data_IF_504066667312
#
_entry.id   IF_504066667312
#
_cell.length_a   1.000
_cell.length_b   1.000
_cell.length_c   1.000
_cell.angle_alpha   90.00
_cell.angle_beta   90.00
_cell.angle_gamma   90.00
#
_symmetry.space_group_name_H-M   'P 1'
#
loop_
_entity.id
_entity.type
_entity.pdbx_description
1 polymer ?
#
# COMPACT_ATOMS: atom_id res chain seq x y z
N UNK A 1 -21.21 37.54 -20.78
CA UNK A 1 -19.73 38.73 -21.25
C UNK A 1 -18.85 37.41 -21.79
N UNK A 2 -17.90 38.04 -23.09
CA UNK A 2 -17.62 36.76 -23.71
C UNK A 2 -16.08 36.67 -23.34
N UNK A 3 -16.14 35.62 -23.25
CA UNK A 3 -14.43 35.37 -22.16
C UNK A 3 -13.12 35.38 -22.65
N UNK A 4 -13.26 35.77 -24.11
CA UNK A 4 -12.08 35.78 -25.52
C UNK A 4 -11.77 37.28 -24.75
N UNK A 5 -12.68 38.58 -24.79
CA UNK A 5 -12.49 39.82 -24.52
C UNK A 5 -11.72 40.40 -23.57
N UNK A 6 -12.30 39.51 -22.29
CA UNK A 6 -11.23 39.87 -21.20
C UNK A 6 -9.76 39.53 -20.94
N UNK A 7 -9.53 38.58 -21.81
CA UNK A 7 -7.65 38.01 -21.93
C UNK A 7 -7.13 38.88 -22.77
N UNK A 8 -8.17 39.80 -23.46
CA UNK A 8 -7.08 40.93 -24.75
C UNK A 8 -6.96 41.88 -23.99
N UNK A 9 -8.12 42.29 -23.63
CA UNK A 9 -7.78 43.70 -22.30
C UNK A 9 -6.66 43.63 -21.63
N UNK A 10 -5.94 42.50 -20.59
CA UNK A 10 -5.86 41.80 -19.46
C UNK A 10 -4.56 41.53 -20.46
N UNK A 11 -4.35 41.37 -21.48
CA UNK A 11 -2.92 41.08 -22.50
C UNK A 11 -2.07 42.54 -23.10
N UNK A 12 -2.86 43.66 -23.37
CA UNK A 12 -2.69 44.80 -23.75
C UNK A 12 -2.67 45.98 -22.18
N UNK A 13 -2.74 45.77 -21.08
CA UNK A 13 -2.47 46.38 -20.15
C UNK A 13 -0.72 46.35 -19.61
N UNK A 14 -0.73 44.86 -19.97
CA UNK A 14 0.78 44.33 -19.62
C UNK A 14 2.37 44.77 -20.75
N UNK A 15 1.27 45.74 -21.90
CA UNK A 15 2.45 45.90 -22.45
C UNK A 15 3.41 47.46 -22.09
N UNK A 16 3.26 47.95 -20.46
CA UNK A 16 3.66 49.57 -20.25
C UNK A 16 4.17 49.32 -18.80
N UNK A 17 3.90 48.33 -18.69
CA UNK A 17 4.86 48.07 -17.06
C UNK A 17 5.86 46.56 -17.58
N UNK A 18 7.41 47.20 -17.91
CA UNK A 18 8.65 46.12 -17.50
C UNK A 18 8.50 45.64 -16.35
N UNK A 19 8.08 44.33 -15.82
CA UNK A 19 7.74 43.80 -15.07
C UNK A 19 9.26 43.30 -14.90
N UNK A 20 10.15 43.04 -13.90
CA UNK A 20 11.51 42.95 -13.92
C UNK A 20 11.18 41.00 -13.87
N UNK A 21 11.91 40.85 -14.72
CA UNK A 21 11.36 39.12 -15.34
C UNK A 21 12.54 38.35 -14.19
N UNK A 22 12.44 38.74 -12.88
CA UNK A 22 13.57 37.71 -11.62
C UNK A 22 12.74 38.10 -10.57
N UNK A 23 11.83 36.71 -10.35
CA UNK A 23 11.98 36.01 -8.78
C UNK A 23 10.77 34.87 -9.25
N UNK A 24 11.31 34.40 -10.20
CA UNK A 24 11.05 32.76 -9.99
C UNK A 24 11.89 32.30 -8.83
N UNK A 25 11.40 31.80 -7.82
CA UNK A 25 12.01 31.59 -6.81
C UNK A 25 12.20 29.97 -6.84
N UNK A 26 13.85 29.05 -6.93
CA UNK A 26 13.86 27.98 -7.54
C UNK A 26 13.36 27.15 -5.75
N UNK A 27 12.79 25.79 -5.98
CA UNK A 27 12.86 25.37 -4.97
C UNK A 27 13.44 23.50 -5.09
N UNK A 28 13.46 22.94 -3.93
CA UNK A 28 13.92 21.90 -3.94
C UNK A 28 13.37 20.88 -2.92
N UNK A 29 13.06 19.63 -3.38
CA UNK A 29 13.12 18.63 -2.41
C UNK A 29 14.11 18.00 -1.66
N UNK A 30 13.46 17.96 -0.55
CA UNK A 30 15.05 17.68 0.62
C UNK A 30 14.32 16.37 1.30
N UNK A 31 15.30 15.46 1.30
CA UNK A 31 14.79 14.10 1.55
C UNK A 31 14.42 13.57 3.13
N UNK A 32 13.59 13.03 3.54
CA UNK A 32 13.86 13.11 5.07
C UNK A 32 14.14 11.19 5.38
N UNK A 33 13.17 10.44 5.00
CA UNK A 33 13.23 9.33 5.29
C UNK A 33 12.45 8.58 4.33
N UNK A 34 12.12 6.82 3.56
CA UNK A 34 12.04 5.99 3.46
C UNK A 34 10.92 4.81 4.22
N UNK A 35 10.28 4.82 3.77
CA UNK A 35 9.32 3.82 4.50
C UNK A 35 8.18 2.37 3.31
N UNK A 36 7.74 1.51 3.91
CA UNK A 36 6.47 1.07 3.06
C UNK A 36 5.67 1.54 3.72
N UNK A 37 4.35 1.62 2.57
CA UNK A 37 2.98 2.07 3.44
C UNK A 37 2.30 1.16 4.33
N UNK A 38 2.00 1.19 5.61
CA UNK A 38 1.60 0.20 6.36
C UNK A 38 -0.06 0.00 6.47
N UNK A 39 -0.03 -0.75 6.58
CA UNK A 39 -1.65 -1.19 6.74
C UNK A 39 -2.16 -1.16 5.46
N UNK A 40 -1.42 -0.97 4.12
CA UNK A 40 -1.48 -1.35 2.66
C UNK A 40 -3.07 -2.08 2.53
N UNK A 41 -3.12 -3.31 2.56
CA UNK A 41 -4.25 -4.15 2.38
C UNK A 41 -5.52 -4.10 3.56
N UNK A 42 -5.51 -2.62 4.71
CA UNK A 42 -6.58 -2.30 4.76
C UNK A 42 -7.24 -1.32 4.66
N UNK A 43 -7.07 -0.72 3.34
CA UNK A 43 -7.60 0.42 2.91
C UNK A 43 -7.38 0.59 1.63
N UNK A 44 -7.49 1.35 0.61
CA UNK A 44 -7.69 1.53 -0.26
C UNK A 44 -6.90 1.06 -1.38
N UNK A 45 -5.34 0.52 -0.53
CA UNK A 45 -4.07 0.38 -1.37
C UNK A 45 -4.31 -1.00 -2.48
N UNK A 46 -4.85 -1.74 -2.15
CA UNK A 46 -4.78 -3.19 -2.89
C UNK A 46 -5.73 -2.92 -4.30
N UNK A 47 -6.57 -1.94 -3.97
CA UNK A 47 -8.03 -1.69 -4.99
C UNK A 47 -7.31 -0.61 -6.36
N UNK A 48 -6.29 0.08 -5.27
CA UNK A 48 -5.70 1.32 -6.63
C UNK A 48 -4.11 0.71 -6.90
N UNK A 49 -3.66 -0.26 -6.60
CA UNK A 49 -2.24 -0.66 -6.81
C UNK A 49 -2.13 -0.84 -8.43
N UNK A 50 -2.48 -1.01 -9.12
CA UNK A 50 -2.52 -1.05 -10.53
C UNK A 50 -2.69 -0.07 -11.24
N UNK A 51 -3.36 0.93 -10.47
CA UNK A 51 -3.00 2.42 -10.93
C UNK A 51 -1.94 3.29 -10.35
N UNK A 52 -1.07 2.91 -9.86
CA UNK A 52 -0.02 4.08 -9.00
C UNK A 52 0.75 3.50 -10.21
N UNK A 53 2.06 5.00 -9.55
CA UNK A 53 3.11 4.94 -10.42
C UNK A 53 4.38 5.42 -9.43
N UNK A 54 5.55 4.73 -9.69
CA UNK A 54 7.10 5.50 -8.99
C UNK A 54 6.67 7.05 -9.70
N UNK A 55 7.04 7.51 -8.93
CA UNK A 55 6.67 9.40 -8.57
C UNK A 55 5.52 9.96 -8.75
N UNK A 56 4.48 9.21 -8.40
CA UNK A 56 3.04 9.46 -7.97
C UNK A 56 3.41 10.28 -6.74
N UNK A 57 2.51 11.11 -6.31
CA UNK A 57 2.78 11.85 -5.15
C UNK A 57 1.77 11.44 -4.16
N UNK A 58 1.70 11.44 -2.86
CA UNK A 58 0.78 11.33 -1.97
C UNK A 58 0.98 12.45 -1.39
N UNK A 59 -0.28 12.45 -0.69
CA UNK A 59 -0.77 13.33 0.46
C UNK A 59 -0.41 13.07 2.00
N UNK A 60 0.18 13.39 3.05
CA UNK A 60 0.02 13.73 4.45
C UNK A 60 -0.54 14.12 5.14
N UNK A 61 -1.77 13.39 5.87
CA UNK A 61 -2.88 13.83 6.52
C UNK A 61 -3.04 13.17 8.76
N UNK A 62 -2.80 14.16 9.16
CA UNK A 62 -2.87 13.95 10.42
C UNK A 62 -3.95 13.48 10.75
N UNK A 63 -4.00 12.46 11.56
CA UNK A 63 -5.29 11.84 12.05
C UNK A 63 -5.21 11.68 13.92
N UNK A 64 -4.89 12.98 14.43
CA UNK A 64 -4.58 12.65 16.17
C UNK A 64 -5.27 12.16 16.97
N UNK A 65 -6.63 12.12 15.91
CA UNK A 65 -7.65 11.05 17.27
C UNK A 65 -7.84 9.98 16.90
N UNK A 66 -6.56 9.26 15.99
CA UNK A 66 -6.77 7.69 15.62
C UNK A 66 -6.89 7.14 17.24
N UNK A 67 -7.81 6.14 17.65
CA UNK A 67 -7.65 5.48 19.03
C UNK A 67 -6.39 4.65 19.31
N UNK A 68 -5.71 4.02 17.88
CA UNK A 68 -4.35 3.36 18.16
C UNK A 68 -3.00 4.02 18.56
N UNK A 69 -2.92 5.10 17.64
CA UNK A 69 -2.02 6.41 17.92
C UNK A 69 -1.90 7.44 17.39
N UNK A 70 -2.00 8.58 18.32
CA UNK A 70 -1.87 9.46 18.37
C UNK A 70 -1.14 10.59 17.62
N UNK A 71 -0.16 9.61 16.35
CA UNK A 71 0.81 10.09 16.15
C UNK A 71 0.71 9.79 14.06
N UNK A 72 -0.42 9.06 14.37
CA UNK A 72 -0.99 8.45 12.93
C UNK A 72 -1.14 9.72 12.06
N UNK A 73 0.01 9.29 10.73
CA UNK A 73 -0.21 10.29 9.54
C UNK A 73 -0.58 9.21 8.59
N UNK A 74 -2.22 9.42 8.21
CA UNK A 74 -2.52 8.73 6.74
C UNK A 74 -2.02 9.46 5.62
N UNK A 75 -1.80 8.38 4.48
CA UNK A 75 -1.09 8.22 3.41
C UNK A 75 -2.02 8.73 1.97
N UNK A 76 -2.17 9.32 1.15
CA UNK A 76 -3.92 9.68 0.67
C UNK A 76 -3.29 9.67 -1.29
N UNK A 77 -3.46 8.76 -1.61
CA UNK A 77 -3.47 8.78 -2.72
C UNK A 77 -4.86 9.38 -3.78
N UNK A 78 -4.26 10.31 -4.13
CA UNK A 78 -5.65 10.80 -5.16
C UNK A 78 -6.71 10.98 -4.59
N UNK A 79 -6.54 11.58 -2.92
CA UNK A 79 -7.28 11.70 -1.83
C UNK A 79 -7.66 10.36 -1.65
N UNK A 80 -7.75 9.69 -1.88
CA UNK A 80 -7.80 7.93 -1.27
C UNK A 80 -6.90 7.66 0.13
N UNK A 81 -7.42 7.29 0.73
CA UNK A 81 -6.84 6.58 1.80
C UNK A 81 -6.08 5.62 1.44
N UNK A 82 -4.73 5.19 1.38
CA UNK A 82 -3.87 3.91 0.93
C UNK A 82 -3.18 3.34 2.13
N UNK A 83 -3.35 3.82 3.29
CA UNK A 83 -2.48 3.60 4.06
C UNK A 83 -1.56 4.77 5.31
N UNK A 84 -0.71 4.15 5.58
CA UNK A 84 -0.19 5.00 6.91
C UNK A 84 1.52 5.11 6.75
N UNK A 85 1.95 6.25 7.67
CA UNK A 85 3.28 5.95 7.91
C UNK A 85 3.70 5.24 9.21
N UNK A 86 4.01 4.48 9.26
CA UNK A 86 4.68 3.23 10.07
C UNK A 86 4.82 4.13 11.44
N UNK A 87 4.03 3.53 12.17
CA UNK A 87 4.10 4.06 13.68
C UNK A 87 5.82 4.44 14.60
N UNK A 88 6.48 3.29 14.04
CA UNK A 88 7.72 3.66 14.07
C UNK A 88 8.88 4.71 14.10
N UNK A 89 8.03 5.02 13.14
CA UNK A 89 8.68 6.68 12.60
C UNK A 89 7.76 7.71 12.50
N UNK A 90 6.54 7.91 12.38
CA UNK A 90 5.51 9.18 12.47
C UNK A 90 5.71 9.72 13.54
N UNK A 91 6.08 9.82 14.42
CA UNK A 91 6.62 10.80 15.70
C UNK A 91 7.35 12.27 15.14
N UNK A 92 8.40 12.14 14.60
CA UNK A 92 8.79 13.61 14.35
C UNK A 92 8.27 14.11 13.11
N UNK A 93 7.28 13.40 12.52
CA UNK A 93 6.96 14.15 11.17
C UNK A 93 5.77 14.54 11.38
N UNK A 94 4.81 14.18 12.45
CA UNK A 94 3.52 14.26 13.38
C UNK A 94 3.77 15.89 13.71
N UNK A 95 4.93 15.76 14.41
CA UNK A 95 5.46 17.30 15.35
C UNK A 95 5.31 18.55 14.28
N UNK A 96 6.20 17.82 13.05
CA UNK A 96 6.46 18.78 11.70
C UNK A 96 4.87 19.37 11.25
N UNK A 97 4.26 17.99 11.10
CA UNK A 97 3.01 18.44 10.53
C UNK A 97 2.08 19.43 11.65
N UNK A 98 1.97 19.48 13.03
CA UNK A 98 1.01 19.91 13.91
C UNK A 98 1.10 21.29 14.22
N UNK A 99 2.57 21.72 14.45
CA UNK A 99 3.28 22.88 14.47
C UNK A 99 3.31 23.44 12.92
N UNK A 100 3.31 22.89 11.75
CA UNK A 100 3.02 23.63 10.10
C UNK A 100 4.77 24.36 9.91
N UNK A 101 5.11 23.73 10.61
CA UNK A 101 7.00 23.97 10.22
C UNK A 101 7.58 23.73 8.67
N UNK A 102 6.97 22.45 8.16
CA UNK A 102 7.35 22.46 6.93
C UNK A 102 6.52 21.98 5.98
N UNK A 103 6.47 22.33 4.41
CA UNK A 103 5.53 21.28 3.71
C UNK A 103 5.83 20.32 3.30
N UNK A 104 5.25 19.28 3.88
CA UNK A 104 6.10 17.57 3.57
C UNK A 104 4.79 17.34 2.53
N UNK A 105 5.61 16.27 2.41
CA UNK A 105 4.91 15.53 1.05
C UNK A 105 5.82 13.45 1.18
N UNK A 106 5.11 12.84 1.00
CA UNK A 106 5.44 11.89 0.13
C UNK A 106 5.76 11.62 -1.18
N UNK A 107 5.92 10.66 -1.88
CA UNK A 107 6.47 10.31 -3.25
C UNK A 107 6.25 8.63 -3.69
N UNK A 108 5.82 7.98 -4.08
CA UNK A 108 6.13 6.65 -4.33
C UNK A 108 7.15 6.18 -4.99
N UNK A 109 7.95 5.61 -4.42
CA UNK A 109 9.56 5.09 -5.27
C UNK A 109 9.88 4.47 -5.80
N UNK A 110 9.09 3.19 -5.30
CA UNK A 110 9.02 1.62 -5.91
C UNK A 110 7.99 1.25 -5.56
N UNK A 111 7.84 0.37 -6.47
CA UNK A 111 6.15 -0.84 -6.57
C UNK A 111 6.89 -1.75 -6.86
N UNK A 112 6.36 -2.90 -5.86
CA UNK A 112 6.88 -4.19 -6.26
C UNK A 112 5.03 -5.46 -6.08
N UNK A 113 4.44 -5.45 -7.29
CA UNK A 113 3.56 -6.41 -6.75
C UNK A 113 3.28 -7.51 -6.65
N UNK A 114 4.84 -7.71 -6.60
CA UNK A 114 4.48 -9.38 -6.51
C UNK A 114 5.94 -10.00 -5.27
N UNK A 115 5.56 -8.71 -4.21
CA UNK A 115 5.90 -8.82 -3.09
C UNK A 115 4.63 -8.84 -2.22
N UNK A 116 4.95 -8.99 -0.65
CA UNK A 116 3.32 -9.01 -0.16
C UNK A 116 3.07 -7.79 0.05
N UNK A 117 2.03 -7.64 0.21
CA UNK A 117 0.51 -6.26 0.17
C UNK A 117 1.51 -5.20 1.18
N UNK A 118 2.14 -5.45 2.51
CA UNK A 118 3.06 -4.42 3.37
C UNK A 118 4.44 -3.92 2.56
N UNK A 119 4.93 -5.20 1.85
CA UNK A 119 6.17 -4.58 0.55
C UNK A 119 5.81 -3.80 -0.64
N UNK A 120 4.04 -3.47 -0.76
CA UNK A 120 4.01 -3.58 -2.68
C UNK A 120 4.47 -1.98 -2.86
N UNK A 121 4.44 -1.25 -1.78
CA UNK A 121 4.42 0.50 -2.14
C UNK A 121 5.26 1.17 -1.19
N UNK A 122 6.36 1.41 -1.50
CA UNK A 122 7.64 2.04 -0.95
C UNK A 122 7.77 3.51 -1.44
N UNK A 123 7.63 4.84 -0.49
CA UNK A 123 7.80 5.73 -0.72
C UNK A 123 8.71 6.47 0.60
N UNK A 124 9.21 8.05 -0.51
CA UNK A 124 9.95 8.56 0.47
C UNK A 124 9.23 9.70 0.57
N UNK A 125 9.92 10.68 1.75
CA UNK A 125 9.10 11.92 2.79
C UNK A 125 9.70 12.80 2.18
N UNK A 126 9.52 14.30 1.44
CA UNK A 126 10.44 15.02 1.28
C UNK A 126 9.55 16.37 1.80
N UNK A 127 10.23 17.20 2.12
CA UNK A 127 9.75 18.85 2.36
C UNK A 127 10.48 19.89 1.29
N UNK A 128 9.53 20.65 0.73
CA UNK A 128 10.18 21.74 -0.19
C UNK A 128 10.93 22.62 0.47
N UNK A 129 11.77 23.11 0.05
CA UNK A 129 12.89 24.21 0.31
C UNK A 129 12.92 25.42 -0.33
N UNK A 130 13.43 26.32 -0.51
CA UNK A 130 13.81 27.48 -1.07
C UNK A 130 15.22 27.29 -1.90
N UNK A 131 15.70 27.06 -3.10
CA UNK A 131 16.97 27.14 -3.46
C UNK A 131 17.82 28.30 -3.00
N UNK A 132 17.96 28.82 -1.54
CA UNK A 132 18.82 30.58 -1.72
C UNK A 132 20.07 30.41 -1.28
N UNK A 133 20.81 28.32 -0.87
CA UNK A 133 21.76 28.17 -0.81
C UNK A 133 22.30 27.00 -1.20
N UNK A 134 23.19 26.16 -2.24
CA UNK A 134 23.99 24.97 -2.51
C UNK A 134 23.72 24.54 -1.04
N UNK A 135 23.50 23.04 -1.04
CA UNK A 135 23.39 22.11 -0.06
C UNK A 135 25.08 21.90 1.05
N UNK A 136 25.49 21.99 1.61
CA UNK A 136 27.05 21.39 2.20
C UNK A 136 27.48 20.06 1.49
N UNK A 137 28.37 20.07 1.13
CA UNK A 137 28.90 18.39 0.63
C UNK A 137 28.76 17.49 1.83
N UNK A 138 28.59 17.91 3.12
CA UNK A 138 28.35 16.47 3.86
C UNK A 138 26.86 16.17 3.90
N UNK A 139 25.78 17.25 3.57
CA UNK A 139 24.41 16.84 3.36
C UNK A 139 23.94 15.96 2.32
N UNK A 140 24.94 15.71 1.27
CA UNK A 140 24.77 15.18 0.13
C UNK A 140 23.23 13.68 0.15
N UNK A 141 23.47 13.20 1.30
CA UNK A 141 22.14 12.57 1.87
C UNK A 141 20.99 13.03 1.54
N UNK A 142 20.96 14.07 1.67
CA UNK A 142 19.29 14.85 1.64
C UNK A 142 18.92 14.84 0.23
N UNK A 143 19.49 14.29 -0.79
CA UNK A 143 18.98 14.00 -2.12
C UNK A 143 19.06 12.51 -2.65
N UNK A 144 19.32 11.77 -1.42
CA UNK A 144 19.35 10.07 -2.15
C UNK A 144 18.26 9.49 -1.78
N UNK A 145 18.20 8.69 -2.32
CA UNK A 145 16.67 7.49 -1.96
C UNK A 145 17.74 6.21 -2.56
N UNK A 146 17.32 5.43 -1.85
CA UNK A 146 18.20 4.10 -1.74
C UNK A 146 17.08 3.05 -1.92
N UNK A 147 17.33 1.79 -2.47
CA UNK A 147 16.51 1.10 -2.67
C UNK A 147 16.42 0.36 -1.51
N UNK A 148 14.71 -0.09 -1.29
CA UNK A 148 13.80 -0.33 0.12
C UNK A 148 14.56 -2.08 -0.06
N UNK A 149 14.94 -2.22 1.15
CA UNK A 149 15.22 -3.36 1.54
C UNK A 149 13.89 -4.42 1.77
N UNK A 150 13.60 -5.16 0.66
CA UNK A 150 12.29 -6.28 0.97
C UNK A 150 12.78 -7.61 1.66
N UNK A 151 12.35 -7.35 2.50
CA UNK A 151 12.14 -9.14 3.58
C UNK A 151 11.45 -9.75 3.02
N UNK A 152 10.28 -9.55 2.19
CA UNK A 152 9.68 -10.91 1.65
C UNK A 152 9.99 -11.64 0.22
N UNK A 153 10.59 -10.22 -0.91
CA UNK A 153 11.25 -10.90 -1.76
C UNK A 153 12.34 -11.76 -1.93
N UNK A 154 12.18 -13.08 -2.05
CA UNK A 154 13.69 -13.84 -1.85
C UNK A 154 14.32 -13.69 -2.83
N UNK A 155 15.89 -13.48 -2.41
CA UNK A 155 16.58 -13.55 -3.65
C UNK A 155 16.85 -14.72 -4.71
N UNK A 156 16.40 -15.58 -4.26
CA UNK A 156 16.58 -17.06 -4.38
C UNK A 156 15.00 -17.38 -5.25
N UNK A 157 14.08 -16.65 -5.47
CA UNK A 157 12.71 -17.08 -5.80
C UNK A 157 12.75 -18.18 -7.39
N UNK A 158 14.30 -17.26 -8.29
CA UNK A 158 13.78 -18.00 -9.31
C UNK A 158 14.72 -19.62 -9.60
N UNK A 159 14.78 -19.95 -8.23
CA UNK A 159 15.09 -21.37 -7.65
C UNK A 159 14.38 -22.39 -6.89
N UNK A 160 13.11 -21.95 -6.59
CA UNK A 160 12.64 -22.58 -5.38
C UNK A 160 10.97 -23.19 -6.28
N UNK A 161 10.92 -22.87 -7.31
CA UNK A 161 9.43 -24.12 -7.91
C UNK A 161 9.72 -25.62 -7.42
N UNK A 162 9.14 -25.60 -6.55
CA UNK A 162 8.52 -27.09 -6.37
C UNK A 162 9.29 -27.30 -4.66
N UNK A 163 8.75 -27.82 -3.93
CA UNK A 163 7.49 -28.80 -4.01
C UNK A 163 6.67 -28.76 -2.73
N UNK A 164 6.46 -28.11 -1.69
CA UNK A 164 5.94 -27.89 -0.43
C UNK A 164 4.70 -26.66 -0.45
N UNK A 165 3.61 -26.74 -0.33
CA UNK A 165 2.74 -25.88 0.31
C UNK A 165 2.89 -25.51 1.30
N UNK A 166 3.30 -23.93 1.69
CA UNK A 166 3.58 -23.57 3.02
C UNK A 166 2.34 -22.02 3.45
N UNK A 167 2.80 -21.95 4.95
CA UNK A 167 1.51 -21.14 5.31
C UNK A 167 2.10 -19.70 4.85
N UNK A 168 3.13 -19.45 4.45
CA UNK A 168 3.60 -18.32 3.48
C UNK A 168 2.99 -18.39 2.12
N UNK A 169 3.11 -19.46 1.57
CA UNK A 169 2.25 -19.03 0.11
C UNK A 169 0.80 -19.04 0.28
N UNK A 170 0.37 -19.60 1.72
CA UNK A 170 -1.07 -19.56 1.82
C UNK A 170 -1.92 -18.01 1.92
N UNK A 171 -1.19 -17.58 2.76
CA UNK A 171 -1.54 -16.25 2.91
C UNK A 171 -1.17 -15.25 1.83
N UNK A 172 0.05 -15.55 1.02
CA UNK A 172 0.25 -14.45 -0.34
C UNK A 172 -0.78 -14.75 -1.53
N UNK A 173 -1.62 -15.78 -2.04
CA UNK A 173 -2.18 -16.43 -2.86
C UNK A 173 -3.64 -16.04 -2.83
N UNK A 174 -4.37 -15.86 -3.86
CA UNK A 174 -6.13 -15.10 -3.48
C UNK A 174 -6.43 -17.15 -4.26
N UNK A 175 -5.87 -17.88 -4.83
CA UNK A 175 -6.25 -19.19 -5.10
C UNK A 175 -6.27 -20.21 -4.06
N UNK A 176 -6.78 -19.78 -3.03
CA UNK A 176 -7.21 -20.54 -1.66
C UNK A 176 -8.33 -21.12 -1.81
N UNK A 177 -8.93 -22.58 -1.15
CA UNK A 177 -9.95 -23.57 -0.79
C UNK A 177 -10.10 -23.37 0.45
N UNK A 178 -11.51 -23.74 0.97
CA UNK A 178 -11.85 -24.40 2.22
C UNK A 178 -12.87 -25.07 1.94
N UNK A 179 -12.65 -26.55 2.76
CA UNK A 179 -13.93 -27.64 2.88
C UNK A 179 -14.46 -27.16 4.10
N UNK A 180 -16.00 -26.68 3.78
CA UNK A 180 -16.91 -26.56 5.09
C UNK A 180 -16.99 -27.35 5.52
N UNK A 181 -17.16 -28.67 5.06
CA UNK A 181 -17.96 -30.02 5.60
C UNK A 181 -16.17 -30.37 6.94
N UNK A 182 -15.27 -30.17 6.74
CA UNK A 182 -13.99 -30.71 7.44
C UNK A 182 -13.86 -29.95 8.89
N UNK A 183 -14.31 -28.53 8.60
CA UNK A 183 -14.37 -27.33 9.75
C UNK A 183 -14.78 -28.28 10.81
N UNK A 184 -14.06 -28.13 12.70
CA UNK A 184 -14.47 -29.27 13.25
C UNK A 184 -15.71 -28.65 13.80
N UNK A 185 -16.49 -29.56 14.60
CA UNK A 185 -17.95 -29.45 15.61
C UNK A 185 -17.53 -27.80 16.02
N UNK A 186 -16.84 -27.76 16.94
CA UNK A 186 -15.88 -26.89 18.09
C UNK A 186 -15.80 -25.31 17.19
N UNK A 187 -15.76 -25.19 16.23
CA UNK A 187 -15.08 -24.21 15.40
C UNK A 187 -16.48 -23.69 14.61
N UNK A 188 -17.76 -23.56 15.35
CA UNK A 188 -18.97 -22.78 14.87
C UNK A 188 -18.62 -21.48 14.29
N UNK A 189 -17.83 -21.09 14.78
CA UNK A 189 -18.05 -19.21 14.57
C UNK A 189 -17.01 -19.32 13.07
N UNK A 190 -16.33 -19.77 13.11
CA UNK A 190 -15.75 -19.94 11.64
C UNK A 190 -16.29 -20.82 10.67
N UNK A 191 -16.95 -21.79 10.72
CA UNK A 191 -17.84 -22.24 9.86
C UNK A 191 -19.04 -21.44 9.33
N UNK A 192 -19.53 -20.19 10.53
CA UNK A 192 -20.27 -19.61 9.85
C UNK A 192 -20.10 -18.62 9.37
N UNK A 193 -19.11 -18.20 9.33
CA UNK A 193 -18.42 -17.06 8.58
C UNK A 193 -18.16 -17.16 7.58
N UNK A 194 -17.07 -18.74 7.18
CA UNK A 194 -17.05 -18.85 5.72
C UNK A 194 -18.30 -19.28 4.93
N UNK A 195 -18.99 -20.09 5.23
CA UNK A 195 -20.64 -20.15 4.92
C UNK A 195 -21.28 -18.77 4.51
N UNK A 196 -21.04 -17.67 5.41
CA UNK A 196 -21.68 -16.33 5.13
C UNK A 196 -21.25 -15.60 3.83
N UNK A 197 -20.00 -16.19 3.86
CA UNK A 197 -19.02 -14.52 2.94
C UNK A 197 -19.13 -15.41 1.79
N UNK A 198 -18.61 -16.93 1.62
CA UNK A 198 -17.96 -17.63 0.54
C UNK A 198 -18.98 -18.51 0.21
N UNK A 199 -20.07 -19.12 0.59
CA UNK A 199 -20.79 -20.24 -0.12
C UNK A 199 -21.04 -19.98 -1.65
N UNK A 200 -21.51 -18.46 -1.69
CA UNK A 200 -21.63 -18.12 -3.22
C UNK A 200 -20.61 -17.85 -3.94
N UNK A 201 -19.34 -18.70 -3.49
CA UNK A 201 -18.11 -18.93 -4.56
C UNK A 201 -17.67 -20.27 -4.33
N UNK A 202 -18.44 -21.47 -5.15
CA UNK A 202 -18.05 -22.66 -4.97
C UNK A 202 -17.30 -22.94 -5.67
N UNK A 203 -16.36 -24.21 -5.54
CA UNK A 203 -15.12 -25.02 -6.49
C UNK A 203 -15.84 -26.09 -6.19
N UNK A 204 -15.43 -26.81 -7.63
CA UNK A 204 -15.39 -28.02 -7.82
C UNK A 204 -14.07 -29.14 -7.46
N UNK A 205 -14.22 -29.15 -6.72
CA UNK A 205 -12.92 -30.16 -5.99
C UNK A 205 -13.00 -31.78 -6.22
N UNK A 206 -12.28 -32.25 -6.95
CA UNK A 206 -12.53 -33.97 -7.35
C UNK A 206 -12.20 -34.61 -5.87
N UNK A 207 -12.63 -33.98 -4.64
CA UNK A 207 -12.76 -34.86 -3.36
C UNK A 207 -13.80 -35.03 -2.52
N UNK A 208 -14.54 -35.50 -1.47
CA UNK A 208 -15.46 -34.88 -0.93
C UNK A 208 -15.38 -34.14 -0.08
N UNK A 209 -16.64 -32.89 -0.35
CA UNK A 209 -17.18 -31.88 0.73
C UNK A 209 -17.50 -30.79 -0.05
N UNK A 210 -17.88 -29.50 0.52
CA UNK A 210 -17.95 -28.64 0.16
C UNK A 210 -17.22 -27.60 0.15
N UNK A 211 -16.28 -27.64 -0.79
CA UNK A 211 -15.12 -27.05 -1.20
C UNK A 211 -16.16 -24.73 -1.87
N UNK A 212 -15.24 -23.95 -1.16
CA UNK A 212 -15.26 -22.61 -1.22
C UNK A 212 -14.55 -21.96 -1.78
N UNK A 213 -13.95 -20.92 -2.79
CA UNK A 213 -13.24 -20.25 -2.73
C UNK A 213 -12.94 -19.09 -1.99
N UNK A 214 -12.10 -18.78 -1.78
CA UNK A 214 -11.56 -17.68 -0.17
C UNK A 214 -10.62 -16.62 -1.18
N UNK A 215 -11.02 -16.03 -2.45
CA UNK A 215 -10.57 -15.30 -3.00
C UNK A 215 -10.08 -14.01 -2.58
N UNK A 216 -10.20 -13.60 -1.22
CA UNK A 216 -10.05 -12.31 -0.82
C UNK A 216 -8.92 -12.85 1.02
N UNK A 217 -9.45 -11.49 1.49
CA UNK A 217 -8.70 -11.10 2.90
C UNK A 217 -9.31 -12.17 4.17
N UNK A 218 -10.61 -12.29 3.84
CA UNK A 218 -11.22 -13.23 4.69
C UNK A 218 -10.76 -14.44 5.42
N UNK A 219 -9.72 -15.24 4.65
CA UNK A 219 -9.00 -15.96 5.55
C UNK A 219 -8.22 -15.10 6.24
N UNK A 220 -7.66 -14.21 7.04
CA UNK A 220 -7.24 -13.22 8.34
C UNK A 220 -8.57 -13.51 9.11
N UNK A 221 -9.43 -13.56 9.01
CA UNK A 221 -10.62 -13.37 10.12
C UNK A 221 -10.53 -14.60 11.28
N UNK A 222 -9.83 -15.72 10.80
CA UNK A 222 -9.50 -17.26 11.28
C UNK A 222 -7.82 -17.53 11.63
N UNK A 223 -7.17 -16.17 11.52
CA UNK A 223 -5.62 -16.45 10.72
C UNK A 223 -4.60 -17.79 12.12
N UNK A 224 -5.77 -17.11 13.10
CA UNK A 224 -4.74 -18.10 14.61
C UNK A 224 -5.83 -19.46 14.91
N UNK A 225 -6.52 -19.47 14.35
CA UNK A 225 -7.42 -21.18 13.97
C UNK A 225 -6.95 -21.70 12.73
N UNK A 226 -6.17 -20.88 11.72
CA UNK A 226 -5.47 -21.92 10.72
C UNK A 226 -4.68 -22.82 11.24
N UNK A 227 -5.03 -23.98 9.90
CA UNK A 227 -3.93 -25.30 10.54
C UNK A 227 -2.18 -25.23 9.93
N UNK A 228 -1.70 -25.34 10.48
CA UNK A 228 0.06 -25.24 9.31
C UNK A 228 -0.24 -26.33 8.39
N UNK A 229 -1.44 -27.33 8.62
CA UNK A 229 -1.12 -28.31 7.39
C UNK A 229 -1.80 -27.12 6.12
N UNK A 230 -1.05 -27.32 4.91
CA UNK A 230 -1.86 -26.60 3.64
C UNK A 230 -1.56 -27.64 2.56
N UNK A 231 -2.34 -27.55 1.85
CA UNK A 231 -2.59 -28.80 0.85
C UNK A 231 -2.51 -28.25 -0.83
N UNK A 232 -2.01 -28.62 -1.34
CA UNK A 232 -2.41 -28.46 -3.35
C UNK A 232 -3.80 -29.06 -3.90
N UNK A 233 -4.40 -28.32 -4.22
CA UNK A 233 -5.79 -28.80 -5.01
C UNK A 233 -5.66 -28.77 -6.06
N UNK A 234 -6.35 -29.20 -7.09
CA UNK A 234 -6.67 -28.82 -8.62
C UNK A 234 -8.37 -28.69 -8.90
N UNK A 235 -9.37 -27.95 -9.60
CA UNK A 235 -10.48 -27.90 -9.98
C UNK A 235 -10.42 -29.15 -11.12
N UNK A 236 -11.75 -28.83 -11.67
CA UNK A 236 -12.36 -30.24 -12.86
C UNK A 236 -11.43 -29.09 -13.99
N UNK A 237 -10.92 -28.29 -13.72
CA UNK A 237 -10.29 -27.31 -15.36
C UNK A 237 -8.56 -27.43 -14.83
N UNK A 238 -8.54 -28.17 -13.85
CA UNK A 238 -6.81 -28.05 -13.58
C UNK A 238 -6.13 -27.14 -12.71
N UNK A 239 -7.25 -25.61 -12.92
CA UNK A 239 -6.67 -25.23 -11.84
C UNK A 239 -6.43 -25.02 -10.35
N UNK A 240 -4.84 -24.52 -10.08
CA UNK A 240 -4.16 -24.92 -8.71
C UNK A 240 -4.61 -23.89 -7.88
N UNK A 241 -5.23 -24.51 -6.52
CA UNK A 241 -5.82 -23.93 -5.08
C UNK A 241 -4.79 -24.33 -4.22
N UNK A 242 -4.83 -23.72 -3.08
CA UNK A 242 -4.00 -23.78 -1.86
C UNK A 242 -5.62 -24.26 -0.98
N UNK A 243 -5.74 -25.43 -0.17
CA UNK A 243 -6.20 -25.97 0.93
C UNK A 243 -5.87 -25.50 1.89
N UNK A 244 -6.70 -24.97 2.51
CA UNK A 244 -6.34 -24.85 4.10
C UNK A 244 -7.31 -25.00 5.27
N UNK A 245 -7.23 -25.53 6.68
CA UNK A 245 -7.61 -25.84 7.07
C UNK A 245 -8.07 -25.60 8.28
N UNK A 246 -9.06 -25.28 9.42
CA UNK A 246 -9.08 -24.93 10.41
C UNK A 246 -9.43 -25.90 11.43
N UNK A 247 -7.74 -25.78 13.13
CA UNK A 247 -8.28 -26.21 13.98
C UNK A 247 -8.73 -26.02 15.19
#
# INVERSE_FOLDING_TARGET
MNRSLFLQQLIASVAIGRLPVSLTKDFRKIYLMQCFVAGFRHYNGMQLLDNMKEGDLLELVREPANEYDPCAIALHWQGKKIGFIPASSNEMLSMLLDCNALSLFAVITHLEKNSQPWENVAIAVYFVQEVNKELPAHASYLTRIEAPHYRTLNKDSKKKKADSPDMGNLFDTTQRVINLDEIPPGKKEAKAYFEKYYAQHPINIPKPGRYVHVKDDGIYSYMYDISEEVSRVKDDNGQEFLEFFIE
#
